data_IF_977064651773
#
_entry.id   IF_977064651773
#
_cell.length_a   1.000
_cell.length_b   1.000
_cell.length_c   1.000
_cell.angle_alpha   90.00
_cell.angle_beta   90.00
_cell.angle_gamma   90.00
#
_symmetry.space_group_name_H-M   'P 1'
#
loop_
_entity.id
_entity.type
_entity.pdbx_description
1 polymer ?
#
# COMPACT_ATOMS: atom_id res chain seq x y z
N UNK A 1 -33.89 -18.17 -0.81
CA UNK A 1 -32.37 -18.21 -0.05
C UNK A 1 -32.71 -17.11 0.67
N UNK A 2 -33.15 -17.30 1.96
CA UNK A 2 -33.15 -16.25 3.50
C UNK A 2 -31.86 -15.41 3.88
N UNK A 3 -32.71 -14.33 3.39
CA UNK A 3 -31.04 -13.15 3.14
C UNK A 3 -31.26 -13.00 4.71
N UNK A 4 -30.37 -14.02 5.48
CA UNK A 4 -30.08 -13.48 6.97
C UNK A 4 -28.96 -12.58 6.89
N UNK A 5 -29.26 -11.05 6.18
CA UNK A 5 -28.21 -10.35 7.01
C UNK A 5 -28.08 -9.12 8.28
N UNK A 6 -28.41 -10.37 8.93
CA UNK A 6 -28.96 -10.02 10.46
C UNK A 6 -27.00 -9.85 11.30
N UNK A 7 -26.90 -8.54 11.97
CA UNK A 7 -25.64 -8.36 12.58
C UNK A 7 -25.84 -9.08 13.73
N UNK A 8 -23.97 -9.64 13.76
CA UNK A 8 -23.93 -9.92 14.84
C UNK A 8 -24.36 -9.78 15.85
N UNK A 9 -24.95 -10.34 17.16
CA UNK A 9 -25.07 -9.88 18.56
C UNK A 9 -23.38 -9.94 19.51
N UNK A 10 -23.42 -9.01 20.39
CA UNK A 10 -22.14 -9.10 21.06
C UNK A 10 -21.46 -10.10 21.47
N UNK A 11 -22.69 -10.98 22.05
CA UNK A 11 -22.17 -12.50 22.42
C UNK A 11 -22.14 -13.39 20.96
N UNK A 12 -22.63 -13.40 19.91
CA UNK A 12 -21.94 -14.32 18.72
C UNK A 12 -20.64 -14.10 18.37
N UNK A 13 -20.32 -12.30 18.86
CA UNK A 13 -19.33 -12.02 18.00
C UNK A 13 -18.19 -12.21 19.02
N UNK A 14 -18.40 -12.63 20.19
CA UNK A 14 -17.34 -13.24 21.04
C UNK A 14 -16.99 -14.59 21.35
N UNK A 15 -18.46 -15.46 21.06
CA UNK A 15 -18.16 -16.92 20.34
C UNK A 15 -17.61 -17.03 19.27
N UNK A 16 -17.75 -16.16 18.07
CA UNK A 16 -17.06 -16.28 16.91
C UNK A 16 -15.44 -16.11 16.94
N UNK A 17 -14.94 -15.19 17.63
CA UNK A 17 -13.49 -14.60 18.31
C UNK A 17 -13.22 -15.75 18.92
N UNK A 18 -13.58 -16.35 20.04
CA UNK A 18 -13.02 -17.65 21.06
C UNK A 18 -12.65 -18.75 19.78
N UNK A 19 -13.43 -19.06 19.00
CA UNK A 19 -13.48 -20.22 17.91
C UNK A 19 -12.19 -19.87 17.26
N UNK A 20 -11.80 -18.87 16.50
CA UNK A 20 -11.55 -18.23 15.52
C UNK A 20 -9.37 -18.20 16.37
N UNK A 21 -9.79 -17.59 17.35
CA UNK A 21 -8.25 -18.24 18.64
C UNK A 21 -8.38 -19.42 18.46
N UNK A 22 -9.09 -20.66 19.12
CA UNK A 22 -8.86 -21.71 19.13
C UNK A 22 -8.21 -22.88 18.06
N UNK A 23 -8.91 -21.91 16.78
CA UNK A 23 -8.42 -22.63 15.35
C UNK A 23 -7.10 -22.39 15.36
N UNK A 24 -6.65 -20.84 14.89
CA UNK A 24 -5.32 -21.08 15.37
C UNK A 24 -4.26 -21.30 15.83
N UNK A 25 -4.44 -21.28 17.28
CA UNK A 25 -4.15 -22.41 18.08
C UNK A 25 -4.15 -23.77 17.91
N UNK A 26 -4.98 -24.18 17.37
CA UNK A 26 -5.07 -25.68 16.46
C UNK A 26 -3.93 -25.78 15.19
N UNK A 27 -4.04 -24.39 14.62
CA UNK A 27 -3.49 -24.74 13.50
C UNK A 27 -1.78 -24.48 13.31
N UNK A 28 -1.52 -24.08 14.71
CA UNK A 28 -0.06 -24.17 14.90
C UNK A 28 0.52 -25.08 15.42
N UNK A 29 -0.54 -25.96 16.13
CA UNK A 29 -0.25 -27.54 17.07
C UNK A 29 -0.03 -28.57 15.28
N UNK A 30 -0.83 -28.09 14.33
CA UNK A 30 -0.61 -28.79 13.31
C UNK A 30 0.46 -28.48 12.42
N UNK A 31 0.65 -27.59 12.36
CA UNK A 31 2.28 -26.60 11.30
C UNK A 31 3.17 -27.62 12.19
N UNK A 32 3.35 -27.36 13.49
CA UNK A 32 4.70 -28.09 14.49
C UNK A 32 4.22 -29.38 13.97
N UNK A 33 3.53 -30.76 14.19
CA UNK A 33 3.20 -31.87 13.57
C UNK A 33 4.21 -32.01 12.09
N UNK A 34 3.07 -30.59 11.29
CA UNK A 34 3.53 -31.20 9.55
C UNK A 34 5.26 -30.71 9.68
N UNK A 35 6.15 -29.73 10.26
CA UNK A 35 7.29 -29.83 10.44
C UNK A 35 8.03 -31.00 11.13
N UNK A 36 7.25 -31.27 12.19
CA UNK A 36 8.07 -32.60 12.81
C UNK A 36 7.92 -33.90 11.52
N UNK A 37 7.55 -34.07 10.30
CA UNK A 37 6.90 -34.82 9.65
C UNK A 37 7.90 -34.89 8.69
N UNK A 38 7.87 -33.41 7.99
CA UNK A 38 8.89 -32.86 7.07
C UNK A 38 10.40 -33.20 7.07
N UNK A 39 10.58 -32.75 8.92
CA UNK A 39 11.98 -33.67 9.27
C UNK A 39 12.47 -35.20 9.07
N UNK A 40 11.24 -35.87 9.66
CA UNK A 40 11.48 -37.03 9.56
C UNK A 40 11.68 -37.48 8.47
N UNK A 41 10.47 -37.55 7.15
CA UNK A 41 10.72 -37.99 5.88
C UNK A 41 10.76 -36.80 5.16
N UNK A 42 12.30 -36.08 4.67
CA UNK A 42 12.38 -35.16 3.79
C UNK A 42 11.92 -35.59 2.28
N UNK A 43 12.23 -36.43 1.75
CA UNK A 43 11.61 -37.14 0.47
C UNK A 43 10.99 -37.63 0.20
N UNK A 44 9.63 -37.40 0.74
CA UNK A 44 8.04 -38.10 1.13
C UNK A 44 7.79 -36.77 0.14
N UNK A 45 6.44 -37.39 -0.81
CA UNK A 45 6.09 -36.64 -1.93
C UNK A 45 4.67 -35.91 -0.85
N UNK A 46 4.18 -36.80 -0.23
CA UNK A 46 3.59 -36.03 1.62
C UNK A 46 4.38 -34.40 2.13
N UNK A 47 5.93 -34.14 2.22
CA UNK A 47 6.47 -33.58 2.37
C UNK A 47 6.52 -32.40 1.10
N UNK A 48 6.99 -32.85 0.41
CA UNK A 48 7.37 -31.68 -1.04
C UNK A 48 5.78 -31.00 -1.21
N UNK A 49 4.55 -31.60 -1.15
CA UNK A 49 3.06 -30.99 -0.97
C UNK A 49 3.09 -29.72 0.10
N UNK A 50 3.31 -30.36 1.41
CA UNK A 50 3.01 -29.87 2.41
C UNK A 50 3.81 -28.56 2.20
N UNK A 51 5.57 -28.64 2.04
CA UNK A 51 6.20 -27.48 1.68
C UNK A 51 5.71 -26.63 0.45
N UNK A 52 5.32 -26.98 -0.68
CA UNK A 52 4.73 -25.65 -1.65
C UNK A 52 3.69 -25.52 -0.97
N UNK A 53 2.93 -25.66 -0.30
CA UNK A 53 1.95 -24.86 0.82
C UNK A 53 2.10 -24.15 1.45
N UNK A 54 2.90 -23.91 2.40
CA UNK A 54 3.72 -23.17 3.55
C UNK A 54 4.26 -22.51 2.26
N UNK A 55 5.08 -22.41 1.40
CA UNK A 55 6.00 -21.41 0.51
C UNK A 55 5.33 -20.68 -0.37
N UNK A 56 3.71 -20.86 -0.85
CA UNK A 56 2.78 -20.14 -1.45
C UNK A 56 1.81 -19.42 -0.19
N UNK A 57 2.02 -19.64 0.77
CA UNK A 57 1.08 -18.97 1.27
C UNK A 57 1.56 -18.06 2.50
N UNK A 58 1.07 -16.84 2.68
CA UNK A 58 0.86 -15.48 3.84
C UNK A 58 -0.03 -16.08 4.83
N UNK A 59 0.45 -15.87 6.09
CA UNK A 59 -0.53 -15.54 7.59
C UNK A 59 -1.06 -17.09 7.62
N UNK A 60 0.03 -18.36 7.17
CA UNK A 60 -1.14 -19.77 7.94
C UNK A 60 -1.52 -20.01 9.01
N UNK A 61 -1.36 -19.64 9.95
CA UNK A 61 -1.89 -19.58 11.40
C UNK A 61 -3.58 -19.32 10.59
N UNK A 62 -4.37 -18.22 10.51
CA UNK A 62 -5.19 -17.96 9.81
C UNK A 62 -5.77 -18.18 8.63
N UNK A 63 -4.82 -19.23 7.81
CA UNK A 63 -5.24 -19.84 6.53
C UNK A 63 -5.97 -21.07 7.04
N UNK A 64 -6.93 -21.04 7.24
CA UNK A 64 -7.30 -22.47 8.15
C UNK A 64 -7.91 -23.35 7.01
N UNK A 65 -8.38 -23.00 5.61
CA UNK A 65 -8.54 -23.22 4.24
C UNK A 65 -7.12 -24.54 3.91
N UNK A 66 -5.99 -23.77 4.35
CA UNK A 66 -4.74 -24.62 3.66
C UNK A 66 -4.15 -25.19 4.98
N UNK A 67 -4.16 -24.93 6.41
CA UNK A 67 -4.22 -25.83 7.43
C UNK A 67 -5.18 -27.28 7.22
N UNK A 68 -6.38 -26.99 7.02
CA UNK A 68 -7.08 -28.24 6.55
C UNK A 68 -6.22 -29.46 4.92
N UNK A 69 -5.69 -28.84 4.22
CA UNK A 69 -5.84 -29.62 3.65
C UNK A 69 -4.11 -30.16 4.26
N UNK A 70 -3.49 -29.09 4.68
CA UNK A 70 -1.90 -29.86 5.44
C UNK A 70 -2.62 -31.01 6.33
N UNK A 71 -3.32 -30.95 7.30
CA UNK A 71 -3.86 -31.80 8.17
C UNK A 71 -4.20 -33.04 7.21
N UNK A 72 -4.94 -32.47 6.07
CA UNK A 72 -6.24 -33.90 5.71
C UNK A 72 -5.07 -34.80 4.88
N UNK A 73 -3.71 -34.45 4.57
CA UNK A 73 -2.45 -35.09 3.65
C UNK A 73 -1.82 -35.49 5.09
N UNK A 74 -1.28 -35.22 6.11
CA UNK A 74 -0.79 -35.52 6.88
C UNK A 74 -1.58 -37.38 7.70
N UNK A 75 -2.96 -37.15 8.13
CA UNK A 75 -3.53 -37.78 8.43
C UNK A 75 -3.88 -39.02 7.28
N UNK A 76 -3.21 -38.90 6.23
CA UNK A 76 -3.67 -39.84 5.28
C UNK A 76 -2.17 -40.82 4.98
N UNK A 77 -1.09 -40.21 5.49
CA UNK A 77 0.48 -41.02 5.74
C UNK A 77 0.47 -41.56 6.86
N UNK A 78 -0.11 -41.19 7.61
CA UNK A 78 -0.25 -41.90 8.86
C UNK A 78 -0.24 -43.33 9.42
N UNK A 79 0.41 -44.20 9.49
CA UNK A 79 0.54 -45.72 10.17
C UNK A 79 -0.64 -45.84 11.25
N UNK A 80 -1.56 -46.54 11.18
CA UNK A 80 -2.42 -47.11 12.23
C UNK A 80 -2.45 -47.22 13.53
N UNK A 81 -0.40 -47.49 13.60
CA UNK A 81 0.19 -47.59 15.46
C UNK A 81 0.35 -45.97 15.54
N UNK A 82 0.11 -44.81 15.04
CA UNK A 82 0.17 -43.85 15.02
C UNK A 82 -1.15 -42.59 15.90
N UNK A 83 -1.97 -43.92 15.96
CA UNK A 83 -3.20 -43.68 16.96
C UNK A 83 -3.33 -42.46 17.72
N UNK A 84 -2.65 -42.15 19.15
CA UNK A 84 -2.39 -41.13 19.19
C UNK A 84 -2.33 -39.13 18.73
N UNK A 85 -1.60 -39.59 17.58
CA UNK A 85 -0.96 -38.18 16.56
C UNK A 85 -2.02 -38.53 16.09
N UNK A 86 -2.86 -38.94 15.25
CA UNK A 86 -4.17 -39.05 14.46
C UNK A 86 -5.11 -38.49 15.07
N UNK A 87 -5.39 -39.05 16.05
CA UNK A 87 -6.81 -38.19 16.97
C UNK A 87 -6.32 -37.19 17.70
N UNK A 88 -5.07 -36.42 17.65
CA UNK A 88 -4.49 -34.64 17.80
C UNK A 88 -4.54 -34.34 16.73
N UNK A 89 -4.54 -34.97 15.55
CA UNK A 89 -4.53 -34.11 13.81
C UNK A 89 -5.93 -34.22 13.98
N UNK A 90 -6.49 -34.88 14.16
CA UNK A 90 -8.21 -35.07 14.04
C UNK A 90 -9.04 -33.88 14.50
N UNK A 91 -8.69 -33.88 15.92
CA UNK A 91 -9.36 -33.50 16.97
C UNK A 91 -8.93 -31.31 16.93
N UNK A 92 -7.74 -31.36 16.34
CA UNK A 92 -7.56 -29.91 15.69
C UNK A 92 -7.48 -29.81 14.44
N UNK A 93 -8.18 -30.74 13.74
CA UNK A 93 -8.92 -30.58 12.25
C UNK A 93 -10.06 -29.85 12.46
N UNK A 94 -11.03 -30.46 13.51
CA UNK A 94 -12.03 -30.20 13.61
C UNK A 94 -12.47 -28.66 14.31
N UNK A 95 -11.39 -28.17 15.24
CA UNK A 95 -11.43 -26.94 15.80
C UNK A 95 -11.12 -25.75 14.55
N UNK A 96 -9.96 -26.21 13.56
CA UNK A 96 -9.80 -25.51 12.17
C UNK A 96 -11.17 -24.94 11.55
N UNK A 97 -11.47 -26.41 11.14
CA UNK A 97 -13.20 -26.07 10.34
C UNK A 97 -14.23 -25.48 10.85
N UNK A 98 -13.93 -25.25 12.62
CA UNK A 98 -15.15 -24.71 13.22
C UNK A 98 -14.67 -23.12 13.21
N UNK A 99 -13.96 -22.76 13.96
CA UNK A 99 -12.48 -21.30 13.29
C UNK A 99 -12.63 -20.82 12.24
N UNK A 100 -12.80 -22.08 11.14
CA UNK A 100 -12.61 -21.39 9.39
C UNK A 100 -14.29 -21.01 8.99
N UNK A 101 -15.79 -21.57 9.41
CA UNK A 101 -16.88 -21.08 9.82
C UNK A 101 -17.04 -19.68 10.17
N UNK A 102 -16.48 -19.56 11.49
CA UNK A 102 -17.08 -18.96 12.42
C UNK A 102 -16.14 -17.47 11.75
N UNK A 103 -15.02 -17.47 11.45
CA UNK A 103 -14.20 -16.39 10.35
C UNK A 103 -14.94 -16.25 9.13
N UNK A 104 -15.49 -17.10 8.53
CA UNK A 104 -16.49 -16.71 7.58
C UNK A 104 -17.59 -16.03 7.70
N UNK A 105 -18.80 -16.14 9.04
CA UNK A 105 -19.61 -15.66 9.41
C UNK A 105 -18.86 -13.90 9.59
N UNK A 106 -18.02 -14.18 10.55
CA UNK A 106 -17.95 -12.31 11.07
C UNK A 106 -17.35 -11.65 9.58
N UNK A 107 -17.31 -12.25 9.06
CA UNK A 107 -16.12 -11.47 7.37
C UNK A 107 -17.53 -11.01 6.74
N UNK A 108 -18.68 -11.93 6.23
CA UNK A 108 -19.57 -12.00 6.13
C UNK A 108 -20.82 -10.83 6.37
N UNK A 109 -21.06 -10.82 7.52
CA UNK A 109 -21.39 -10.24 8.44
C UNK A 109 -21.62 -8.85 8.73
N UNK A 110 -20.38 -8.40 8.26
CA UNK A 110 -19.43 -6.99 8.47
C UNK A 110 -19.36 -6.58 7.09
N UNK A 111 -19.85 -7.21 6.02
CA UNK A 111 -19.19 -6.20 4.62
C UNK A 111 -20.22 -5.16 4.75
N UNK A 112 -21.15 -4.82 5.68
CA UNK A 112 -21.96 -3.93 5.32
C UNK A 112 -21.07 -2.54 6.08
N UNK A 113 -20.12 -2.68 6.84
CA UNK A 113 -19.38 -2.04 7.56
C UNK A 113 -18.43 -1.35 6.60
N UNK A 114 -17.91 -2.30 5.92
CA UNK A 114 -16.95 -2.22 5.29
C UNK A 114 -17.54 -0.86 3.88
N UNK A 115 -18.73 -1.84 3.13
CA UNK A 115 -19.35 -0.55 2.34
C UNK A 115 -19.19 0.72 2.69
N UNK A 116 -19.89 0.55 3.96
CA UNK A 116 -20.18 2.43 4.35
C UNK A 116 -18.83 3.02 4.84
N UNK A 117 -17.99 2.60 4.65
CA UNK A 117 -16.43 2.94 5.37
C UNK A 117 -16.07 3.11 4.30
N UNK A 118 -15.69 2.49 2.41
CA UNK A 118 -15.11 2.79 1.57
C UNK A 118 -16.55 3.88 0.77
N UNK A 119 -17.59 4.43 1.40
CA UNK A 119 -18.31 5.16 0.89
C UNK A 119 -18.33 6.46 1.25
N UNK A 120 -17.28 6.56 2.87
CA UNK A 120 -16.78 7.97 3.27
C UNK A 120 -15.72 8.30 2.58
N UNK A 121 -14.68 7.65 2.21
CA UNK A 121 -13.47 7.38 1.72
C UNK A 121 -13.62 7.39 0.46
N UNK A 122 -14.40 8.06 -0.37
CA UNK A 122 -14.17 7.79 -1.81
C UNK A 122 -13.31 8.97 -2.21
N UNK A 123 -12.60 8.66 -3.33
CA UNK A 123 -11.41 9.39 -3.89
C UNK A 123 -11.42 9.31 -5.63
N UNK A 124 -11.20 10.31 -5.97
CA UNK A 124 -11.53 10.56 -7.22
C UNK A 124 -10.59 9.84 -7.80
N UNK A 125 -9.27 9.15 -7.67
CA UNK A 125 -7.78 8.41 -8.12
C UNK A 125 -8.44 6.94 -7.91
N UNK A 126 -9.59 6.43 -7.40
CA UNK A 126 -9.95 5.16 -7.29
C UNK A 126 -10.94 4.63 -6.85
N UNK A 127 -11.25 3.85 -7.83
CA UNK A 127 -12.79 3.22 -8.33
C UNK A 127 -13.24 2.45 -6.71
N UNK A 128 -14.45 3.16 -6.62
CA UNK A 128 -15.64 2.34 -5.04
C UNK A 128 -15.35 0.83 -4.86
N UNK A 129 -15.21 0.08 -6.26
CA UNK A 129 -15.13 -1.29 -6.03
C UNK A 129 -13.76 -1.80 -5.49
N UNK A 130 -12.58 -1.09 -5.51
CA UNK A 130 -11.15 -1.54 -5.17
C UNK A 130 -11.16 -1.29 -3.87
N UNK A 131 -12.03 -0.05 -3.35
CA UNK A 131 -11.81 0.44 -1.78
C UNK A 131 -12.84 -0.47 -1.22
N UNK A 132 -13.57 -1.20 -1.76
CA UNK A 132 -14.47 -2.23 -0.98
C UNK A 132 -13.74 -3.70 -0.46
N UNK A 133 -12.51 -3.79 -1.96
CA UNK A 133 -12.14 -4.94 -1.91
C UNK A 133 -10.55 -5.08 -0.66
N UNK A 134 -9.99 -3.14 -1.29
CA UNK A 134 -9.25 -3.46 0.16
C UNK A 134 -9.49 -3.14 1.65
N UNK A 135 -10.78 -2.61 1.86
CA UNK A 135 -11.23 -2.41 2.91
C UNK A 135 -12.07 -3.87 3.16
N UNK A 136 -11.92 -4.92 2.69
CA UNK A 136 -12.32 -6.20 2.66
C UNK A 136 -10.94 -6.95 3.37
N UNK A 137 -9.77 -6.68 2.74
CA UNK A 137 -8.55 -6.90 3.33
C UNK A 137 -8.09 -7.09 4.35
N UNK A 138 -8.60 -5.21 5.02
CA UNK A 138 -8.83 -4.51 6.42
C UNK A 138 -9.74 -5.47 7.02
N UNK A 139 -10.81 -5.78 6.71
CA UNK A 139 -11.76 -6.69 7.55
C UNK A 139 -10.99 -7.41 8.24
N UNK A 140 -10.92 -8.35 6.74
CA UNK A 140 -10.09 -9.89 6.95
C UNK A 140 -8.89 -9.78 8.40
N UNK A 141 -8.06 -8.96 8.32
CA UNK A 141 -6.69 -8.31 9.15
C UNK A 141 -7.22 -8.43 10.71
N UNK A 142 -8.30 -7.70 10.61
CA UNK A 142 -9.43 -7.56 12.17
C UNK A 142 -10.07 -8.21 12.59
N UNK A 143 -10.50 -9.18 11.90
CA UNK A 143 -11.30 -10.92 12.38
C UNK A 143 -9.89 -12.07 13.00
N UNK A 144 -8.67 -11.65 11.96
CA UNK A 144 -7.51 -12.49 12.54
C UNK A 144 -7.16 -11.41 13.92
N UNK A 145 -7.30 -10.50 14.09
CA UNK A 145 -6.37 -9.90 15.38
C UNK A 145 -7.45 -9.46 16.43
N UNK A 146 -8.81 -9.91 16.28
CA UNK A 146 -9.97 -9.18 16.96
C UNK A 146 -9.59 -10.26 18.55
N UNK A 147 -9.70 -9.46 19.52
CA UNK A 147 -9.52 -10.30 21.47
C UNK A 147 -10.75 -9.85 21.67
N UNK A 148 -11.63 -10.90 21.79
CA UNK A 148 -12.82 -11.55 22.42
C UNK A 148 -13.33 -11.11 23.87
N UNK A 149 -11.89 -10.97 24.91
CA UNK A 149 -11.61 -10.61 26.26
C UNK A 149 -11.98 -9.58 26.39
N UNK A 150 -11.14 -8.37 25.58
CA UNK A 150 -11.06 -6.82 25.65
C UNK A 150 -12.62 -6.37 25.98
N UNK A 151 -13.49 -7.07 25.78
CA UNK A 151 -15.34 -6.12 26.09
C UNK A 151 -15.83 -5.52 25.03
N UNK A 152 -14.76 -5.01 24.09
CA UNK A 152 -15.34 -4.07 22.75
C UNK A 152 -16.24 -4.82 21.99
N UNK A 153 -17.19 -4.42 21.44
CA UNK A 153 -17.46 -4.52 19.62
C UNK A 153 -16.61 -4.60 18.51
N UNK A 154 -16.81 -5.80 17.64
CA UNK A 154 -15.55 -6.30 17.20
C UNK A 154 -15.73 -4.88 15.93
N UNK A 155 -17.12 -4.43 15.47
CA UNK A 155 -17.21 -3.01 14.99
C UNK A 155 -16.33 -1.91 15.17
N UNK A 156 -16.28 -1.77 16.71
CA UNK A 156 -15.42 -0.70 17.21
C UNK A 156 -13.88 -1.07 16.52
N UNK A 157 -13.50 -2.53 16.86
CA UNK A 157 -11.95 -2.47 16.74
C UNK A 157 -11.83 -2.72 14.80
N UNK A 158 -12.71 -3.11 14.40
CA UNK A 158 -12.77 -3.24 12.69
C UNK A 158 -12.62 -1.95 11.54
N UNK A 159 -13.23 -1.03 12.25
CA UNK A 159 -12.95 0.45 11.61
C UNK A 159 -11.92 1.12 11.55
N UNK A 160 -10.88 0.28 12.73
CA UNK A 160 -9.90 1.15 12.22
C UNK A 160 -8.99 0.56 11.46
N UNK A 161 -8.66 -0.98 11.35
CA UNK A 161 -8.35 -1.80 10.37
C UNK A 161 -8.89 -1.59 8.91
N UNK A 162 -9.77 -1.43 8.83
CA UNK A 162 -10.59 -0.85 7.23
C UNK A 162 -10.34 0.72 6.99
N UNK A 163 -9.97 1.23 7.79
CA UNK A 163 -9.63 3.09 7.34
C UNK A 163 -8.34 3.08 6.98
N UNK A 164 -7.66 2.12 7.53
CA UNK A 164 -5.85 2.09 7.49
C UNK A 164 -5.86 1.81 6.14
N UNK A 165 -6.67 0.31 5.96
CA UNK A 165 -6.16 -0.23 4.68
C UNK A 165 -6.71 0.30 3.64
N UNK A 166 -8.18 1.03 3.49
CA UNK A 166 -8.43 2.12 2.55
C UNK A 166 -7.53 3.18 2.25
N UNK A 167 -7.13 3.78 3.68
CA UNK A 167 -6.64 4.98 3.39
C UNK A 167 -4.95 4.53 2.50
N UNK A 168 -4.21 3.75 3.20
CA UNK A 168 -3.07 3.42 2.34
C UNK A 168 -3.27 3.32 1.11
N UNK A 169 -4.17 2.47 0.45
CA UNK A 169 -4.58 2.14 -0.67
C UNK A 169 -4.46 3.51 -1.73
N UNK A 170 -5.41 4.36 -0.67
CA UNK A 170 -5.67 5.60 -1.74
C UNK A 170 -4.37 7.01 -1.61
N UNK A 171 -3.33 6.40 -0.51
CA UNK A 171 -2.12 6.82 -0.53
C UNK A 171 -1.28 6.57 -1.86
N UNK A 172 -1.47 5.09 -1.90
CA UNK A 172 -0.60 4.22 -3.26
C UNK A 172 -0.92 4.61 -4.63
N UNK A 173 -2.39 5.05 -4.70
CA UNK A 173 -2.04 5.29 -5.88
C UNK A 173 -2.52 6.96 -6.64
N UNK A 174 -1.86 7.57 -5.51
CA UNK A 174 -1.24 8.81 -6.06
C UNK A 174 0.13 9.13 -6.87
N UNK A 175 -0.34 9.67 -7.73
CA UNK A 175 0.72 9.96 -8.91
C UNK A 175 2.72 10.15 -8.11
N UNK A 176 2.30 11.56 -7.07
CA UNK A 176 3.67 11.45 -6.72
C UNK A 176 3.43 11.11 -5.13
N UNK A 177 4.31 10.46 -4.56
CA UNK A 177 4.14 9.96 -3.33
C UNK A 177 4.62 10.43 -2.42
N UNK A 178 3.65 11.00 -1.26
CA UNK A 178 4.22 11.85 -0.23
C UNK A 178 4.16 10.68 0.74
N UNK A 179 5.15 11.10 1.75
CA UNK A 179 5.58 10.45 3.22
C UNK A 179 4.44 10.60 3.64
N UNK A 180 4.04 9.60 4.57
CA UNK A 180 2.83 9.63 5.63
C UNK A 180 3.11 10.84 7.14
N UNK A 181 4.21 10.74 7.36
CA UNK A 181 4.12 12.33 8.26
C UNK A 181 4.45 13.30 7.17
N UNK A 182 4.19 13.57 6.33
CA UNK A 182 4.31 14.98 5.87
C UNK A 182 2.52 14.89 5.28
N UNK A 183 1.76 13.94 4.46
CA UNK A 183 0.23 13.71 4.65
C UNK A 183 -0.33 14.18 5.87
N UNK A 184 -0.02 13.83 6.95
CA UNK A 184 -0.32 13.43 8.27
C UNK A 184 -0.73 15.50 9.13
N UNK A 185 0.82 16.02 8.48
CA UNK A 185 0.76 17.00 8.43
C UNK A 185 -0.14 18.34 7.76
N UNK A 186 -0.20 18.06 6.42
CA UNK A 186 -1.06 18.44 5.19
C UNK A 186 -2.41 18.20 5.83
N UNK A 187 -3.12 17.22 6.24
CA UNK A 187 -3.96 17.12 6.88
C UNK A 187 -5.11 17.46 8.21
N UNK A 188 -3.99 17.89 9.07
CA UNK A 188 -3.91 18.79 10.36
C UNK A 188 -4.25 20.27 9.19
N UNK A 189 -3.52 20.75 8.83
CA UNK A 189 -3.76 22.14 7.99
C UNK A 189 -5.05 22.10 7.11
N UNK A 190 -5.21 21.19 6.87
CA UNK A 190 -6.15 21.48 6.11
C UNK A 190 -7.92 21.50 6.99
N UNK A 191 -7.38 20.95 7.93
CA UNK A 191 -8.37 20.82 8.46
C UNK A 191 -9.08 21.61 10.02
N UNK A 192 -7.58 22.58 9.90
CA UNK A 192 -7.34 23.81 10.78
C UNK A 192 -8.25 24.80 9.75
N UNK A 193 -7.90 24.95 8.52
CA UNK A 193 -8.50 25.53 7.26
C UNK A 193 -10.02 25.27 7.40
N UNK A 194 -10.44 24.28 7.26
CA UNK A 194 -12.23 23.90 7.54
C UNK A 194 -12.38 24.43 8.49
N UNK A 195 -11.96 23.82 9.66
CA UNK A 195 -12.42 24.51 11.03
C UNK A 195 -12.49 25.79 11.55
N UNK A 196 -11.68 26.91 10.98
CA UNK A 196 -11.67 28.09 10.83
C UNK A 196 -12.66 28.74 10.02
N UNK A 197 -13.05 28.55 8.39
CA UNK A 197 -13.65 29.08 7.81
C UNK A 197 -14.94 28.46 8.01
N UNK A 198 -15.41 27.55 8.64
CA UNK A 198 -16.51 27.32 9.49
C UNK A 198 -16.63 28.21 11.04
N UNK A 199 -15.99 28.60 11.63
CA UNK A 199 -16.13 29.62 12.78
C UNK A 199 -16.08 31.31 11.98
N UNK A 200 -15.28 31.49 11.17
CA UNK A 200 -15.23 33.17 11.06
C UNK A 200 -15.84 32.95 9.47
N UNK A 201 -16.21 32.44 8.76
CA UNK A 201 -16.75 32.93 7.33
C UNK A 201 -16.11 33.28 6.91
N UNK A 202 -14.24 33.27 7.06
CA UNK A 202 -13.25 33.38 6.19
C UNK A 202 -12.14 32.76 5.96
N UNK A 203 -11.15 32.53 4.90
CA UNK A 203 -10.37 31.97 4.56
C UNK A 203 -9.27 32.12 5.89
N UNK A 204 -8.42 31.29 6.24
CA UNK A 204 -7.70 31.65 7.18
C UNK A 204 -6.17 31.59 6.63
N UNK A 205 -5.46 32.89 7.19
CA UNK A 205 -4.16 33.24 7.07
C UNK A 205 -2.79 32.13 7.13
N UNK A 206 -2.02 32.61 6.67
CA UNK A 206 -1.09 31.16 6.78
C UNK A 206 -0.38 31.25 8.63
N UNK A 207 -0.30 32.55 9.28
CA UNK A 207 -0.07 32.94 10.26
C UNK A 207 -0.93 32.41 11.31
N UNK A 208 -1.87 32.30 11.18
CA UNK A 208 -3.33 31.77 11.80
C UNK A 208 -3.13 30.33 12.02
N UNK A 209 -2.63 29.72 11.03
CA UNK A 209 -2.45 28.32 10.26
C UNK A 209 -1.38 27.40 10.92
N UNK A 210 -0.80 28.22 10.93
CA UNK A 210 1.23 27.94 11.73
C UNK A 210 0.80 28.12 13.44
N UNK A 211 -0.13 29.16 14.32
CA UNK A 211 -0.28 29.22 15.35
C UNK A 211 -1.05 28.32 15.86
N UNK A 212 -2.43 27.96 14.87
CA UNK A 212 -3.06 26.36 15.41
C UNK A 212 -2.30 24.80 15.18
N UNK A 213 -1.46 25.20 14.40
CA UNK A 213 -0.79 23.54 14.00
C UNK A 213 0.38 23.44 14.52
N UNK A 214 1.16 24.21 15.64
CA UNK A 214 2.14 24.48 16.13
C UNK A 214 3.47 24.21 15.27
N UNK A 215 3.27 25.44 14.19
CA UNK A 215 4.34 24.50 13.33
C UNK A 215 4.91 26.22 12.53
N UNK A 216 6.17 26.26 11.81
CA UNK A 216 6.44 27.51 11.30
C UNK A 216 5.88 28.65 10.26
N UNK A 217 5.35 29.19 10.04
CA UNK A 217 4.53 29.23 8.58
C UNK A 217 5.32 29.11 7.45
N UNK A 218 6.57 29.30 7.03
CA UNK A 218 7.72 28.51 6.18
C UNK A 218 7.02 27.16 5.89
N UNK A 219 7.06 26.33 6.74
CA UNK A 219 6.69 24.98 7.10
C UNK A 219 4.78 24.66 6.49
N UNK A 220 4.37 25.98 6.93
CA UNK A 220 2.91 25.52 6.56
C UNK A 220 3.07 25.82 4.55
N UNK A 221 3.74 26.74 4.64
CA UNK A 221 3.65 27.44 3.25
C UNK A 221 4.08 26.28 2.14
N UNK A 222 5.31 25.69 2.31
CA UNK A 222 5.94 24.28 2.25
C UNK A 222 5.25 23.27 1.91
N UNK A 223 4.45 22.95 3.09
CA UNK A 223 3.30 22.10 2.94
C UNK A 223 2.11 22.17 1.96
N UNK A 224 1.54 23.17 1.86
CA UNK A 224 0.84 23.78 1.07
C UNK A 224 0.89 23.42 -0.02
N UNK A 225 2.22 24.02 -0.67
CA UNK A 225 3.01 24.32 -2.07
C UNK A 225 2.82 22.62 -2.74
N UNK A 226 2.85 21.68 -1.78
CA UNK A 226 2.74 20.39 -1.72
C UNK A 226 1.45 20.06 -2.72
N UNK A 227 1.43 19.82 -4.04
CA UNK A 227 0.24 19.44 -4.54
C UNK A 227 0.38 17.65 -5.21
N UNK A 228 0.44 16.84 -4.39
CA UNK A 228 0.18 15.37 -4.77
C UNK A 228 -0.89 15.19 -6.52
N UNK A 229 -1.94 15.98 -6.16
CA UNK A 229 -2.82 15.77 -7.60
C UNK A 229 -2.05 16.52 -8.98
N UNK A 230 -1.35 15.55 -9.70
CA UNK A 230 -1.00 15.67 -10.91
C UNK A 230 -2.29 16.07 -12.05
N UNK A 231 -2.09 16.88 -12.77
CA UNK A 231 -3.35 17.13 -14.19
C UNK A 231 -2.93 15.78 -15.17
N UNK A 232 -3.57 15.82 -16.06
CA UNK A 232 -3.41 14.88 -17.62
C UNK A 232 -3.07 15.82 -18.17
N UNK A 233 -1.68 15.70 -18.70
CA UNK A 233 -1.42 16.71 -19.96
C UNK A 233 -2.73 16.76 -21.33
N UNK A 234 -3.00 15.59 -21.48
CA UNK A 234 -4.16 15.11 -22.40
C UNK A 234 -5.56 15.58 -21.96
N UNK A 235 -5.31 16.78 -20.93
CA UNK A 235 -6.25 17.24 -20.39
C UNK A 235 -7.11 18.43 -21.33
N UNK A 236 -8.13 18.57 -22.42
CA UNK A 236 -8.38 19.57 -23.25
C UNK A 236 -8.65 20.84 -21.99
N UNK A 237 -7.69 21.71 -22.75
CA UNK A 237 -7.95 23.09 -22.13
C UNK A 237 -8.97 24.10 -23.29
N UNK A 238 -9.88 24.67 -22.64
CA UNK A 238 -10.68 25.53 -22.88
C UNK A 238 -12.00 25.03 -23.91
N UNK A 239 -12.48 25.81 -24.78
CA UNK A 239 -14.02 25.14 -25.47
C UNK A 239 -12.97 24.73 -26.69
N UNK A 240 -11.59 24.77 -27.17
CA UNK A 240 -11.46 24.07 -28.30
C UNK A 240 -10.57 22.48 -27.91
N UNK A 241 -10.02 21.92 -28.98
CA UNK A 241 -9.81 20.95 -28.86
C UNK A 241 -8.20 20.72 -28.48
N UNK A 242 -7.74 21.57 -27.95
CA UNK A 242 -6.41 22.18 -27.45
C UNK A 242 -6.03 20.79 -26.23
N UNK A 243 -5.26 20.51 -26.58
CA UNK A 243 -4.72 19.43 -25.45
C UNK A 243 -3.83 20.18 -24.25
N UNK A 244 -3.52 20.64 -22.79
CA UNK A 244 -2.74 20.88 -22.43
C UNK A 244 -1.00 20.91 -22.18
N UNK A 245 -0.79 19.81 -22.83
CA UNK A 245 0.47 19.56 -23.48
C UNK A 245 1.00 20.84 -24.42
N UNK A 246 0.37 21.25 -25.67
CA UNK A 246 0.98 22.00 -26.08
C UNK A 246 0.85 23.54 -25.49
N UNK A 247 0.51 23.87 -24.16
CA UNK A 247 0.78 25.09 -23.72
C UNK A 247 2.08 24.77 -22.71
N UNK A 248 2.39 23.91 -22.69
CA UNK A 248 3.92 23.91 -22.06
C UNK A 248 5.11 24.14 -22.78
N UNK A 249 5.78 24.65 -22.41
CA UNK A 249 7.20 25.64 -22.94
C UNK A 249 8.42 24.39 -22.61
N UNK A 250 8.76 23.88 -23.64
CA UNK A 250 10.36 22.98 -23.35
C UNK A 250 11.75 24.37 -23.30
N UNK A 251 11.90 24.65 -22.25
CA UNK A 251 12.67 25.22 -21.98
C UNK A 251 14.53 24.87 -21.77
N UNK A 252 14.24 23.60 -21.83
CA UNK A 252 15.45 22.51 -22.62
C UNK A 252 16.03 22.96 -23.83
N UNK A 253 14.94 22.66 -24.46
CA UNK A 253 14.95 23.10 -25.89
C UNK A 253 15.77 23.95 -26.20
N UNK A 254 17.23 24.28 -27.29
CA UNK A 254 17.66 25.44 -28.11
C UNK A 254 16.56 25.98 -28.73
N UNK A 255 16.13 27.50 -28.87
CA UNK A 255 15.71 28.12 -29.49
C UNK A 255 16.40 27.52 -31.10
N UNK A 256 15.68 27.74 -31.65
CA UNK A 256 16.77 27.99 -33.24
C UNK A 256 18.05 29.11 -33.88
N UNK A 257 17.53 29.87 -33.00
CA UNK A 257 18.34 30.91 -32.96
C UNK A 257 19.56 30.88 -31.85
N UNK A 258 19.52 30.26 -31.06
CA UNK A 258 20.66 29.80 -29.71
C UNK A 258 21.59 28.71 -30.63
N UNK A 259 20.82 27.65 -31.22
CA UNK A 259 21.39 26.76 -32.06
C UNK A 259 22.51 27.41 -32.67
N UNK A 260 21.65 28.41 -33.92
CA UNK A 260 22.38 28.93 -35.04
C UNK A 260 23.59 29.67 -34.24
N UNK A 261 23.76 30.44 -33.13
CA UNK A 261 24.43 31.40 -32.45
C UNK A 261 25.77 30.06 -32.07
N UNK A 262 25.35 29.09 -31.27
CA UNK A 262 26.21 27.98 -30.98
C UNK A 262 27.26 27.41 -31.76
N UNK A 263 26.00 27.35 -33.08
CA UNK A 263 26.81 26.99 -34.32
C UNK A 263 28.28 27.84 -35.11
N UNK A 264 27.87 29.36 -35.16
CA UNK A 264 28.57 30.43 -35.49
C UNK A 264 30.01 30.65 -34.54
N UNK A 265 29.70 30.69 -32.99
CA UNK A 265 30.46 30.60 -32.11
C UNK A 265 31.62 29.46 -32.59
N UNK A 266 31.11 27.98 -32.70
CA UNK A 266 31.79 26.86 -32.79
C UNK A 266 32.76 27.12 -33.97
N UNK A 267 32.32 27.63 -35.06
CA UNK A 267 32.83 27.85 -36.92
C UNK A 267 34.46 29.25 -36.06
N UNK A 268 33.60 30.34 -35.40
CA UNK A 268 34.58 31.22 -35.38
C UNK A 268 35.61 30.64 -34.67
N UNK A 269 35.61 29.99 -33.21
CA UNK A 269 36.85 29.25 -32.53
C UNK A 269 37.01 28.47 -33.54
N UNK A 270 36.77 27.30 -34.04
CA UNK A 270 37.44 26.56 -35.13
C UNK A 270 38.53 27.47 -35.86
N UNK A 271 38.26 28.37 -36.36
CA UNK A 271 38.83 29.73 -37.17
C UNK A 271 39.87 30.42 -36.81
N UNK A 272 39.91 30.96 -35.68
CA UNK A 272 40.30 31.36 -34.30
C UNK A 272 41.94 29.97 -34.29
N UNK A 273 41.20 28.94 -33.75
CA UNK A 273 42.04 27.75 -33.49
C UNK A 273 42.96 28.00 -34.68
N UNK A 274 42.73 27.75 -36.06
CA UNK A 274 43.41 27.52 -37.43
C UNK A 274 44.50 28.36 -37.61
N UNK A 275 44.49 29.92 -37.26
CA UNK A 275 45.03 30.75 -37.24
C UNK A 275 46.41 30.70 -36.44
N UNK A 276 46.60 29.93 -35.16
CA UNK A 276 47.29 29.50 -34.33
C UNK A 276 48.27 28.43 -35.04
N UNK A 277 49.91 28.97 -34.75
CA UNK A 277 50.80 28.08 -34.97
C UNK A 277 50.40 26.60 -34.55
N UNK A 278 50.72 25.21 -34.76
CA UNK A 278 50.39 23.90 -33.94
C UNK A 278 50.67 23.83 -33.10
N UNK A 279 51.75 23.72 -32.46
CA UNK A 279 51.92 24.10 -30.96
C UNK A 279 50.87 24.58 -30.14
N UNK A 280 50.87 26.23 -30.25
CA UNK A 280 50.20 26.49 -29.49
C UNK A 280 48.56 26.08 -29.60
N UNK A 281 48.04 25.89 -30.65
CA UNK A 281 46.35 24.90 -30.96
C UNK A 281 45.98 23.77 -30.20
N UNK A 282 47.25 23.11 -29.76
CA UNK A 282 47.47 21.96 -29.13
C UNK A 282 47.37 22.29 -28.07
N UNK A 283 47.92 23.07 -27.48
CA UNK A 283 48.24 24.02 -25.75
C UNK A 283 46.81 24.43 -25.84
N UNK A 284 45.94 24.86 -26.18
CA UNK A 284 44.69 25.70 -25.86
C UNK A 284 43.47 24.62 -26.05
N UNK A 285 43.89 23.49 -26.79
CA UNK A 285 42.59 22.34 -27.07
C UNK A 285 42.80 21.78 -26.33
N UNK A 286 43.90 21.42 -25.56
CA UNK A 286 43.63 20.29 -24.59
C UNK A 286 43.57 21.18 -23.17
N UNK A 287 44.07 22.52 -22.70
CA UNK A 287 43.87 23.16 -21.81
C UNK A 287 42.27 23.75 -21.32
N UNK A 288 41.55 23.71 -22.32
CA UNK A 288 40.26 23.66 -22.62
C UNK A 288 39.49 23.02 -23.15
N UNK A 289 39.99 21.50 -23.36
CA UNK A 289 38.90 20.40 -23.59
C UNK A 289 38.10 20.29 -24.83
N UNK A 290 38.64 21.58 -25.53
CA UNK A 290 37.72 21.41 -27.25
C UNK A 290 37.70 20.90 -28.04
N UNK A 291 38.00 19.58 -27.82
CA UNK A 291 37.97 18.42 -28.41
C UNK A 291 37.02 17.44 -27.66
N UNK A 292 36.49 17.48 -26.41
CA UNK A 292 35.35 16.69 -25.62
C UNK A 292 36.41 15.86 -24.93
N UNK A 293 37.79 15.69 -25.07
CA UNK A 293 38.69 14.91 -24.30
C UNK A 293 38.79 15.15 -23.40
N UNK A 294 39.26 16.11 -22.85
CA UNK A 294 39.76 16.90 -21.51
C UNK A 294 39.33 16.50 -20.15
N UNK A 295 39.79 16.71 -19.42
CA UNK A 295 39.90 16.82 -17.63
C UNK A 295 39.63 17.87 -17.23
N UNK A 296 38.39 18.00 -17.14
CA UNK A 296 38.27 19.83 -16.20
C UNK A 296 39.41 19.64 -15.11
N UNK A 297 39.93 20.72 -14.76
CA UNK A 297 40.72 21.64 -13.57
C UNK A 297 39.53 21.97 -13.01
#
# INVERSE_FOLDING_TARGET
MTNNKRLLTKDEEISHGMKIQSAAQASNIILREAEAFMQSEPSSETTLRIRLIIDKSKNLEYNFKKIEEISKVLIAELSPESGAKEQLLRTNLAKVKEGGWAKGQMIVRNQGLVRKLAMTHSSQYVAQDDLIQQGNEGLIRAVEKFDPNMGNKFSTYARDWIKQTINRYVDEQHTIKVPEYLRNKIMRIRKAQNTYLQAMGKEATISVLASECEMSENEVETLLSIKPDAVSLNKSFGEGESDLENFIEDEKSLTPEDAAEETMVKEKLKSALEALSPDERVVIVRRYALDGKGRQL
#
